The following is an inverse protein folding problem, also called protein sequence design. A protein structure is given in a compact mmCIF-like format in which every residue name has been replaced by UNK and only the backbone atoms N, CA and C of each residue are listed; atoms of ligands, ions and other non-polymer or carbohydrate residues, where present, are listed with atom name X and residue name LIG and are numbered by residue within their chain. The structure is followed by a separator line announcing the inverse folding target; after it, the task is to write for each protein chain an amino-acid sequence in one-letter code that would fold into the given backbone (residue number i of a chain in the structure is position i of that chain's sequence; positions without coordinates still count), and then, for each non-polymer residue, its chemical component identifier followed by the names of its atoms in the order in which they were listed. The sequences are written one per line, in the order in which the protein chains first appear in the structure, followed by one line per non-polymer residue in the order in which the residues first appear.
data_IF_586866313104
#
_entry.id   IF_586866313104
#
_cell.length_a   1.000
_cell.length_b   1.000
_cell.length_c   1.000
_cell.angle_alpha   90.00
_cell.angle_beta   90.00
_cell.angle_gamma   90.00
#
_symmetry.space_group_name_H-M   'P 1'
#
loop_
_entity.id
_entity.type
_entity.pdbx_description
1 polymer ?
#
# COMPACT_ATOMS: atom_id res chain seq x y z
N UNK A 1 36.62 -88.82 0.37
CA UNK A 1 36.82 -87.11 -0.01
C UNK A 1 35.66 -86.35 1.05
N UNK A 2 36.13 -85.71 1.79
CA UNK A 2 35.42 -84.34 2.43
C UNK A 2 34.00 -83.77 2.52
N UNK A 3 33.61 -83.12 3.30
CA UNK A 3 32.80 -81.96 3.44
C UNK A 3 32.88 -80.95 2.71
N UNK A 4 31.90 -79.71 3.02
CA UNK A 4 30.78 -79.38 3.87
C UNK A 4 29.31 -78.76 2.75
N UNK A 5 28.69 -79.06 3.71
CA UNK A 5 28.25 -77.82 4.92
C UNK A 5 28.37 -76.18 4.72
N UNK A 6 26.82 -76.11 4.59
CA UNK A 6 26.68 -74.43 5.30
C UNK A 6 26.18 -73.25 4.48
N UNK A 7 25.73 -72.09 4.51
CA UNK A 7 24.40 -71.50 4.21
C UNK A 7 23.83 -70.94 3.79
N UNK A 8 22.85 -69.75 3.86
CA UNK A 8 22.88 -68.75 3.38
C UNK A 8 22.74 -67.93 2.08
N UNK A 9 22.08 -67.57 1.13
CA UNK A 9 21.95 -65.81 0.26
C UNK A 9 20.53 -65.50 0.61
N UNK A 10 20.08 -65.18 0.94
CA UNK A 10 18.77 -64.14 0.28
C UNK A 10 18.71 -63.90 -0.74
N UNK A 11 18.92 -63.91 -1.99
CA UNK A 11 18.79 -63.27 -2.87
C UNK A 11 17.42 -63.03 -3.47
N UNK A 12 17.21 -61.53 -2.28
CA UNK A 12 15.87 -61.07 -2.86
C UNK A 12 15.92 -60.40 -4.06
N UNK A 13 15.01 -60.70 -4.88
CA UNK A 13 15.02 -60.15 -6.25
C UNK A 13 14.01 -59.04 -6.32
N UNK A 14 14.95 -58.23 -6.74
CA UNK A 14 13.67 -57.08 -6.92
C UNK A 14 13.21 -57.17 -7.70
N UNK A 15 11.57 -56.76 -7.50
CA UNK A 15 10.45 -57.08 -8.29
C UNK A 15 10.71 -56.29 -9.68
N UNK A 16 10.91 -57.55 -10.57
CA UNK A 16 11.39 -56.54 -12.03
C UNK A 16 10.12 -56.37 -13.19
N UNK A 17 8.89 -56.62 -12.38
CA UNK A 17 7.67 -55.65 -12.86
C UNK A 17 7.67 -54.30 -12.28
N UNK A 18 8.59 -53.83 -11.06
CA UNK A 18 8.78 -52.52 -10.65
C UNK A 18 9.53 -51.43 -11.59
N UNK A 19 10.59 -51.97 -11.77
CA UNK A 19 11.46 -51.14 -12.71
C UNK A 19 11.38 -51.16 -13.62
N UNK A 20 10.45 -51.45 -14.53
CA UNK A 20 10.03 -51.81 -16.12
C UNK A 20 8.52 -50.36 -16.05
N UNK A 21 8.12 -51.12 -14.94
CA UNK A 21 6.70 -49.50 -14.68
C UNK A 21 7.44 -48.44 -14.54
N UNK A 22 8.52 -48.10 -13.65
CA UNK A 22 8.80 -46.67 -13.37
C UNK A 22 9.67 -45.73 -14.83
N UNK A 23 10.39 -46.97 -15.05
CA UNK A 23 11.17 -46.32 -16.81
C UNK A 23 10.41 -45.97 -17.18
N UNK A 24 8.87 -47.08 -17.80
CA UNK A 24 7.89 -46.39 -19.00
C UNK A 24 6.76 -44.88 -18.25
N UNK A 25 6.94 -44.99 -16.75
CA UNK A 25 6.14 -43.76 -16.17
C UNK A 25 7.22 -42.26 -16.16
N UNK A 26 8.58 -42.57 -16.37
CA UNK A 26 9.32 -41.47 -16.68
C UNK A 26 9.32 -41.54 -17.85
N UNK A 27 9.20 -42.48 -18.87
CA UNK A 27 9.19 -41.70 -20.15
C UNK A 27 8.29 -40.81 -20.60
N UNK A 28 7.19 -41.71 -20.27
CA UNK A 28 5.45 -40.85 -20.23
C UNK A 28 5.85 -39.52 -19.51
N UNK A 29 6.61 -39.11 -18.26
CA UNK A 29 6.81 -37.98 -18.21
C UNK A 29 7.59 -37.31 -18.53
N UNK A 30 8.79 -38.21 -19.33
CA UNK A 30 9.22 -36.61 -19.77
C UNK A 30 8.80 -36.66 -21.51
N UNK A 31 8.02 -37.33 -22.18
CA UNK A 31 6.99 -37.23 -23.26
C UNK A 31 6.51 -36.46 -23.25
N UNK A 32 5.57 -36.17 -21.87
CA UNK A 32 4.40 -35.29 -21.34
C UNK A 32 5.63 -33.80 -21.42
N UNK A 33 6.84 -33.63 -20.95
CA UNK A 33 7.55 -32.30 -20.35
C UNK A 33 7.69 -32.00 -21.94
N UNK A 34 8.16 -32.80 -23.14
CA UNK A 34 8.54 -32.86 -24.32
C UNK A 34 7.07 -31.54 -24.89
N UNK A 35 6.57 -32.53 -24.98
CA UNK A 35 4.97 -32.15 -25.51
C UNK A 35 4.02 -30.47 -24.94
N UNK A 36 4.43 -30.53 -23.83
CA UNK A 36 4.30 -29.44 -22.77
C UNK A 36 4.85 -28.01 -23.26
N UNK A 37 6.06 -28.43 -23.04
CA UNK A 37 7.09 -27.48 -23.45
C UNK A 37 6.91 -26.96 -24.87
N UNK A 38 6.68 -28.02 -25.85
CA UNK A 38 6.94 -27.77 -27.63
C UNK A 38 4.99 -26.73 -27.41
N UNK A 39 4.04 -27.30 -26.95
CA UNK A 39 2.81 -26.67 -26.79
C UNK A 39 3.06 -24.80 -26.35
N UNK A 40 3.91 -24.61 -25.24
CA UNK A 40 4.33 -23.70 -24.64
C UNK A 40 5.12 -22.80 -25.67
N UNK A 41 6.00 -23.31 -26.52
CA UNK A 41 6.75 -22.65 -28.00
C UNK A 41 5.78 -22.14 -28.78
N UNK A 42 4.60 -23.21 -28.72
CA UNK A 42 4.11 -22.45 -30.28
C UNK A 42 3.19 -21.52 -29.52
N UNK A 43 2.22 -21.71 -28.46
CA UNK A 43 1.69 -20.65 -27.98
C UNK A 43 2.14 -19.52 -27.34
N UNK A 44 3.50 -19.64 -27.08
CA UNK A 44 4.58 -18.44 -26.60
C UNK A 44 4.36 -17.62 -27.63
N UNK A 45 5.03 -18.04 -28.87
CA UNK A 45 5.28 -16.97 -30.03
C UNK A 45 4.09 -16.81 -30.38
N UNK A 46 2.97 -16.90 -30.32
CA UNK A 46 1.66 -16.19 -30.77
C UNK A 46 1.37 -15.07 -29.70
N UNK A 47 1.32 -15.13 -28.33
CA UNK A 47 1.73 -14.23 -27.12
C UNK A 47 2.44 -13.17 -27.46
N UNK A 48 4.03 -13.40 -28.02
CA UNK A 48 5.14 -12.48 -28.18
C UNK A 48 4.50 -12.03 -29.23
N UNK A 49 4.28 -12.00 -30.63
CA UNK A 49 3.62 -11.58 -31.36
C UNK A 49 2.48 -11.00 -31.12
N UNK A 50 1.72 -11.26 -30.15
CA UNK A 50 0.96 -9.99 -29.60
C UNK A 50 1.43 -9.42 -29.12
N UNK A 51 2.24 -9.00 -28.22
CA UNK A 51 2.85 -8.23 -27.41
C UNK A 51 3.61 -7.24 -28.09
N UNK A 52 4.53 -7.76 -29.07
CA UNK A 52 4.84 -6.96 -29.87
C UNK A 52 4.64 -6.49 -31.03
N UNK A 53 3.14 -6.46 -31.49
CA UNK A 53 2.53 -5.87 -31.97
C UNK A 53 1.69 -4.72 -31.01
N UNK A 54 1.39 -5.24 -30.03
CA UNK A 54 0.81 -3.79 -29.11
C UNK A 54 1.63 -3.03 -28.31
N UNK A 55 3.02 -3.16 -28.11
CA UNK A 55 4.20 -2.83 -28.16
C UNK A 55 4.36 -1.59 -29.04
N UNK A 56 4.25 -2.35 -29.95
CA UNK A 56 4.42 -1.16 -31.64
C UNK A 56 3.24 -0.30 -32.04
N UNK A 57 2.20 -0.59 -31.41
CA UNK A 57 0.78 -0.29 -31.39
C UNK A 57 0.47 1.36 -30.53
N UNK A 58 1.52 0.75 -29.26
CA UNK A 58 1.71 1.85 -28.43
C UNK A 58 2.69 2.52 -28.17
N UNK A 59 3.71 2.23 -28.88
CA UNK A 59 5.10 3.55 -29.46
C UNK A 59 3.79 4.34 -30.71
N UNK A 60 3.30 3.49 -31.24
CA UNK A 60 2.86 4.56 -32.51
C UNK A 60 2.19 5.69 -31.75
N UNK A 61 1.24 5.15 -31.30
CA UNK A 61 -0.21 5.94 -30.51
C UNK A 61 0.74 7.12 -29.87
N UNK A 62 1.71 6.70 -28.26
CA UNK A 62 2.47 8.29 -27.77
C UNK A 62 3.54 8.56 -28.44
N UNK A 63 3.65 8.14 -29.95
CA UNK A 63 4.69 9.07 -31.10
C UNK A 63 3.55 10.10 -31.36
N UNK A 64 2.54 9.85 -31.50
CA UNK A 64 1.41 10.29 -32.33
C UNK A 64 1.01 11.28 -31.44
N UNK A 65 0.18 11.12 -30.13
CA UNK A 65 0.08 11.58 -29.10
C UNK A 65 1.06 12.79 -28.96
N UNK A 66 2.36 12.77 -28.73
CA UNK A 66 3.87 13.34 -28.42
C UNK A 66 3.83 14.53 -29.41
N UNK A 67 3.53 14.02 -30.92
CA UNK A 67 3.74 14.89 -31.95
C UNK A 67 2.58 15.95 -31.92
N UNK A 68 1.43 15.61 -31.59
CA UNK A 68 0.10 16.15 -31.14
C UNK A 68 0.27 17.14 -30.24
N UNK A 69 0.86 16.72 -29.34
CA UNK A 69 1.24 17.69 -27.81
C UNK A 69 2.11 18.45 -28.49
N UNK A 70 2.96 18.33 -28.95
CA UNK A 70 3.93 18.80 -29.41
C UNK A 70 3.74 20.29 -30.44
N UNK A 71 2.86 19.42 -31.46
CA UNK A 71 2.47 20.64 -32.39
C UNK A 71 1.18 21.76 -31.84
N UNK A 72 0.58 21.16 -30.70
CA UNK A 72 -0.59 21.94 -29.71
C UNK A 72 0.48 23.04 -28.97
N UNK A 73 1.55 22.56 -28.65
CA UNK A 73 2.40 23.67 -27.85
C UNK A 73 3.16 25.18 -29.01
N UNK A 74 3.58 24.55 -29.63
CA UNK A 74 3.63 25.26 -30.85
C UNK A 74 3.09 26.45 -31.25
N UNK A 75 1.92 25.97 -31.36
CA UNK A 75 0.52 26.65 -31.75
C UNK A 75 0.50 27.18 -30.80
N UNK A 76 0.45 27.57 -29.57
CA UNK A 76 0.32 28.01 -27.95
C UNK A 76 1.29 28.85 -28.38
N UNK A 77 2.53 28.43 -28.71
CA UNK A 77 4.12 29.42 -28.38
C UNK A 77 3.77 30.67 -29.38
N UNK A 78 3.23 29.90 -30.96
CA UNK A 78 3.32 31.39 -31.39
C UNK A 78 1.84 32.33 -31.04
N UNK A 79 0.19 32.09 -30.62
CA UNK A 79 -0.34 32.45 -30.82
C UNK A 79 0.38 33.33 -29.28
N UNK A 80 0.97 32.94 -28.11
CA UNK A 80 1.45 33.28 -27.10
C UNK A 80 2.46 34.73 -27.54
N UNK A 81 3.40 34.52 -28.82
CA UNK A 81 3.83 35.18 -29.24
C UNK A 81 3.58 36.52 -29.55
N UNK A 82 2.45 35.99 -30.73
CA UNK A 82 1.43 36.90 -31.61
C UNK A 82 0.69 38.36 -30.59
N UNK A 83 0.83 37.66 -29.71
CA UNK A 83 0.06 38.17 -27.77
C UNK A 83 0.73 38.96 -27.10
N UNK A 84 2.08 38.52 -26.87
CA UNK A 84 2.90 39.02 -26.61
C UNK A 84 3.45 40.76 -27.33
N UNK A 85 3.32 40.62 -28.29
CA UNK A 85 3.72 41.53 -29.16
C UNK A 85 2.36 42.76 -29.49
N UNK A 86 1.79 42.66 -28.37
CA UNK A 86 0.08 43.56 -28.07
C UNK A 86 -0.21 43.98 -26.56
N UNK A 87 -0.62 45.10 -26.62
CA UNK A 87 -0.37 45.43 -24.76
C UNK A 87 -1.43 44.85 -24.22
N UNK A 88 -0.61 44.76 -23.12
CA UNK A 88 -0.98 43.68 -21.86
C UNK A 88 -2.45 43.27 -21.29
N UNK A 89 -3.56 44.05 -21.72
CA UNK A 89 -4.87 43.78 -21.68
C UNK A 89 -5.41 42.84 -21.45
N UNK A 90 -5.15 41.56 -22.62
CA UNK A 90 -5.72 40.52 -22.81
C UNK A 90 -5.23 39.13 -21.62
N UNK A 91 -3.90 39.19 -21.14
CA UNK A 91 -2.85 38.30 -20.59
C UNK A 91 -3.81 38.44 -19.25
N UNK A 92 -4.56 39.50 -18.69
CA UNK A 92 -5.19 39.56 -17.33
C UNK A 92 -6.11 38.75 -16.99
N UNK A 93 -6.98 38.71 -17.82
CA UNK A 93 -8.01 37.72 -17.94
C UNK A 93 -8.06 35.90 -18.37
N UNK A 94 -7.03 36.26 -18.89
CA UNK A 94 -5.97 34.51 -19.36
C UNK A 94 -5.35 33.94 -18.07
N UNK A 95 -4.56 34.80 -16.99
CA UNK A 95 -3.81 34.41 -16.00
C UNK A 95 -5.29 34.31 -14.83
N UNK A 96 -6.35 35.16 -14.97
CA UNK A 96 -7.42 34.16 -14.17
C UNK A 96 -7.79 32.83 -14.42
N UNK A 97 -8.10 32.71 -15.94
CA UNK A 97 -8.88 31.45 -16.36
C UNK A 97 -7.44 30.58 -16.21
N UNK A 98 -6.56 30.62 -16.49
CA UNK A 98 -5.35 29.84 -16.18
C UNK A 98 -5.06 29.22 -14.50
N UNK A 99 -5.47 30.31 -13.79
CA UNK A 99 -5.30 30.29 -12.05
C UNK A 99 -6.51 29.39 -12.44
N UNK A 100 -7.99 29.46 -12.60
CA UNK A 100 -8.67 28.34 -12.32
C UNK A 100 -8.88 27.04 -12.93
N UNK A 101 -7.95 27.10 -14.25
CA UNK A 101 -7.71 25.30 -14.84
C UNK A 101 -6.86 24.90 -14.04
N UNK A 102 -5.75 25.49 -13.48
CA UNK A 102 -5.12 24.77 -12.64
C UNK A 102 -5.18 24.49 -11.32
N UNK A 103 -5.97 25.40 -10.79
CA UNK A 103 -6.56 25.00 -9.55
C UNK A 103 -8.06 23.74 -9.66
N UNK A 104 -8.33 23.50 -11.03
CA UNK A 104 -9.28 22.83 -11.20
C UNK A 104 -8.56 21.43 -11.29
N UNK A 105 -7.36 21.29 -11.83
CA UNK A 105 -6.93 20.28 -12.14
C UNK A 105 -5.75 19.56 -11.10
N UNK A 106 -5.73 20.66 -10.23
CA UNK A 106 -5.20 20.81 -8.69
C UNK A 106 -6.02 19.94 -8.15
N UNK A 107 -7.33 20.46 -7.88
CA UNK A 107 -8.30 19.47 -7.03
C UNK A 107 -8.79 18.21 -7.77
N UNK A 108 -8.32 18.18 -8.92
CA UNK A 108 -8.41 16.28 -9.21
C UNK A 108 -7.93 15.40 -9.50
N UNK A 109 -6.35 16.29 -9.10
CA UNK A 109 -5.66 15.64 -8.62
C UNK A 109 -5.14 15.08 -7.28
N UNK A 110 -6.06 15.57 -6.56
CA UNK A 110 -6.01 15.16 -5.38
C UNK A 110 -4.87 16.23 -4.40
N UNK A 111 -4.56 17.25 -4.94
CA UNK A 111 -3.39 18.18 -4.07
C UNK A 111 -4.56 19.43 -3.28
N UNK A 112 -4.02 19.19 -1.86
CA UNK A 112 -4.81 20.49 -1.02
C UNK A 112 -4.26 21.91 -1.72
N UNK A 113 -5.46 22.77 -1.39
CA UNK A 113 -5.43 23.80 -1.84
C UNK A 113 -4.79 24.66 -0.79
N UNK A 114 -4.57 26.14 -1.07
CA UNK A 114 -4.04 27.48 -0.27
C UNK A 114 -5.33 27.64 0.45
N UNK A 115 -6.64 27.30 -0.02
CA UNK A 115 -7.62 27.58 1.43
C UNK A 115 -7.90 26.63 2.55
N UNK A 116 -7.47 25.25 1.77
CA UNK A 116 -7.42 24.17 2.89
C UNK A 116 -6.62 24.55 3.52
N UNK A 117 -5.74 24.91 3.26
CA UNK A 117 -4.06 25.22 4.89
C UNK A 117 -4.37 26.24 5.20
N UNK A 118 -5.82 27.80 4.89
CA UNK A 118 -5.78 28.51 5.89
C UNK A 118 -7.01 28.15 6.93
N UNK A 119 -8.24 27.31 6.04
CA UNK A 119 -8.51 26.62 6.81
C UNK A 119 -8.54 25.39 8.05
N UNK A 120 -7.90 24.63 7.70
CA UNK A 120 -6.50 24.00 8.34
C UNK A 120 -5.81 25.06 9.51
N UNK A 121 -4.90 25.85 9.34
CA UNK A 121 -4.25 26.82 10.66
C UNK A 121 -5.63 27.21 11.55
N UNK A 122 -6.75 28.15 11.23
CA UNK A 122 -7.67 28.59 11.78
C UNK A 122 -8.48 27.62 12.93
N UNK A 123 -8.33 26.38 12.13
CA UNK A 123 -8.54 24.82 13.21
C UNK A 123 -7.39 24.74 13.98
N UNK A 124 -6.29 24.87 14.06
CA UNK A 124 -5.56 24.82 14.62
C UNK A 124 -4.98 26.02 16.10
N UNK A 125 -5.24 26.89 15.45
CA UNK A 125 -5.28 27.99 16.43
C UNK A 125 -6.75 27.99 17.44
N UNK A 126 -7.68 27.54 17.28
CA UNK A 126 -8.89 27.27 17.77
C UNK A 126 -8.55 26.18 18.51
N UNK A 127 -8.01 25.08 18.06
CA UNK A 127 -7.64 24.09 19.19
C UNK A 127 -6.89 24.50 20.34
N UNK A 128 -5.66 25.14 19.58
CA UNK A 128 -4.55 25.95 20.06
C UNK A 128 -4.74 26.92 21.42
N UNK A 129 -6.26 27.71 21.48
CA UNK A 129 -6.74 27.92 22.27
C UNK A 129 -7.75 27.41 23.28
N UNK A 130 -8.59 26.17 22.86
CA UNK A 130 -9.09 25.36 23.85
C UNK A 130 -8.05 24.64 24.78
N UNK A 131 -6.59 24.18 23.93
CA UNK A 131 -5.62 23.16 24.70
C UNK A 131 -5.18 24.44 25.99
N UNK A 132 -4.75 25.64 25.44
CA UNK A 132 -4.40 26.75 26.82
C UNK A 132 -5.13 26.66 27.85
N UNK A 133 -6.81 27.42 27.32
CA UNK A 133 -7.89 27.24 28.22
C UNK A 133 -8.03 25.97 28.99
N UNK A 134 -8.01 25.01 28.51
CA UNK A 134 -7.88 23.40 29.15
C UNK A 134 -6.59 23.47 30.40
N UNK A 135 -5.52 23.42 30.07
CA UNK A 135 -4.30 23.72 30.83
C UNK A 135 -4.46 24.30 31.58
N UNK A 136 -4.71 25.91 31.10
CA UNK A 136 -4.57 27.33 32.58
C UNK A 136 -6.27 26.90 33.68
N UNK A 137 -6.75 25.42 33.32
CA UNK A 137 -7.68 25.34 34.47
C UNK A 137 -7.24 24.65 35.44
N UNK A 138 -7.62 25.37 36.54
CA UNK A 138 -6.42 24.82 37.99
C UNK A 138 -7.27 23.84 38.10
N UNK A 139 -6.18 22.40 38.09
CA UNK A 139 -6.86 20.94 39.16
C UNK A 139 -7.69 21.30 40.02
N UNK A 140 -8.51 20.96 40.65
CA UNK A 140 -8.63 21.26 42.27
C UNK A 140 -8.04 20.83 42.70
N UNK A 141 -7.02 21.72 43.44
CA UNK A 141 -6.70 21.57 44.23
C UNK A 141 -7.15 20.92 45.66
N UNK A 142 -6.78 19.80 45.94
CA UNK A 142 -7.60 18.88 47.39
C UNK A 142 -7.46 19.83 48.44
N UNK A 143 -8.98 19.75 48.68
CA UNK A 143 -9.03 20.82 50.05
C UNK A 143 -8.53 20.41 51.14
N UNK A 144 -7.53 21.53 51.32
CA UNK A 144 -6.73 21.87 52.61
C UNK A 144 -7.42 21.77 54.40
N UNK A 145 -7.40 20.36 54.54
CA UNK A 145 -8.13 19.73 55.64
C UNK A 145 -7.63 20.77 56.85
N UNK A 146 -8.19 21.58 56.98
CA UNK A 146 -7.74 21.91 58.59
C UNK A 146 -7.42 21.46 59.93
N UNK A 147 -6.35 22.12 60.57
CA UNK A 147 -5.94 21.13 61.80
C UNK A 147 -6.92 20.53 62.62
N UNK A 148 -7.53 19.60 62.65
CA UNK A 148 -8.22 19.17 63.98
C UNK A 148 -7.44 19.02 64.99
N UNK A 149 -7.77 19.65 66.52
CA UNK A 149 -7.34 19.61 67.26
C UNK A 149 -7.06 18.17 68.03
N UNK A 150 -5.47 17.59 68.88
CA UNK A 150 -5.32 17.10 69.08
C UNK A 150 -6.08 17.04 70.49
N UNK A 151 -7.18 15.91 70.54
CA UNK A 151 -7.22 15.01 72.19
C UNK A 151 -7.39 13.41 71.86
N UNK A 152 -6.45 13.44 72.46
CA UNK A 152 -6.93 11.72 73.39
C UNK A 152 -6.36 10.65 72.36
N UNK A 153 -5.92 9.86 72.38
CA UNK A 153 -5.00 8.44 73.13
C UNK A 153 -5.74 7.41 72.60
N UNK A 154 -4.95 6.41 72.86
CA UNK A 154 -5.45 4.77 73.03
C UNK A 154 -5.59 4.04 71.58
N UNK A 155 -4.84 3.28 71.32
CA UNK A 155 -5.04 2.43 70.30
C UNK A 155 -4.98 1.67 69.15
N UNK A 156 -3.85 1.14 68.69
CA UNK A 156 -3.34 0.02 67.91
C UNK A 156 -3.88 -0.18 66.74
N UNK A 157 -3.08 0.30 65.55
CA UNK A 157 -2.61 -0.58 64.90
C UNK A 157 -3.34 -2.17 63.72
N UNK A 158 -3.34 -2.53 63.03
CA UNK A 158 -4.29 -2.45 61.61
C UNK A 158 -4.57 -3.19 60.82
N UNK A 159 -6.08 -3.07 59.71
CA UNK A 159 -5.91 -3.61 58.44
C UNK A 159 -6.57 -4.75 58.52
N UNK A 160 -6.69 -5.33 56.84
CA UNK A 160 -7.64 -4.86 56.05
C UNK A 160 -8.86 -5.48 55.50
N UNK A 161 -9.36 -5.11 54.30
CA UNK A 161 -9.62 -5.62 53.19
C UNK A 161 -11.04 -6.48 52.80
N UNK A 162 -12.33 -5.57 52.30
CA UNK A 162 -13.27 -6.19 51.01
C UNK A 162 -12.51 -6.24 49.91
N UNK A 163 -12.25 -7.54 49.20
CA UNK A 163 -12.26 -8.18 47.65
C UNK A 163 -13.06 -7.87 47.06
N UNK A 164 -12.72 -7.27 45.94
CA UNK A 164 -12.99 -6.95 44.07
C UNK A 164 -14.58 -7.73 43.74
N UNK A 165 -14.87 -6.64 43.17
CA UNK A 165 -15.94 -7.03 41.92
C UNK A 165 -16.46 -8.35 41.31
N UNK A 166 -17.18 -8.30 40.92
CA UNK A 166 -17.90 -10.00 40.39
C UNK A 166 -18.18 -8.92 38.82
N UNK A 167 -17.87 -9.48 37.98
CA UNK A 167 -17.83 -9.82 36.38
C UNK A 167 -19.27 -10.20 35.76
N UNK A 168 -19.39 -10.11 34.54
CA UNK A 168 -20.32 -11.04 33.61
C UNK A 168 -21.94 -10.46 33.63
N UNK A 169 -22.14 -9.82 32.41
CA UNK A 169 -22.90 -10.62 31.24
C UNK A 169 -22.70 -9.62 30.08
N UNK A 170 -22.81 -10.02 28.82
CA UNK A 170 -23.01 -11.00 28.01
C UNK A 170 -24.52 -11.36 27.37
N UNK A 171 -24.23 -10.52 25.96
CA UNK A 171 -25.57 -10.98 25.04
C UNK A 171 -25.14 -10.63 23.67
#
# INVERSE_FOLDING_TARGET
MAKPSNPTDETSEPPAGKAGTVKDSAQQIWLAGLGAFAKAQEEGSKVFEALVKEGIGMQRKTQAAATEATSKMASMANLASGLAARPAGPWDKLENIFEDRVAKAMSKLGAPSAQDFEALTARIDELSRQVQTLQAQPRPAASKAAPRGRASTEGAAPAPAKRTRKAASGT
#
